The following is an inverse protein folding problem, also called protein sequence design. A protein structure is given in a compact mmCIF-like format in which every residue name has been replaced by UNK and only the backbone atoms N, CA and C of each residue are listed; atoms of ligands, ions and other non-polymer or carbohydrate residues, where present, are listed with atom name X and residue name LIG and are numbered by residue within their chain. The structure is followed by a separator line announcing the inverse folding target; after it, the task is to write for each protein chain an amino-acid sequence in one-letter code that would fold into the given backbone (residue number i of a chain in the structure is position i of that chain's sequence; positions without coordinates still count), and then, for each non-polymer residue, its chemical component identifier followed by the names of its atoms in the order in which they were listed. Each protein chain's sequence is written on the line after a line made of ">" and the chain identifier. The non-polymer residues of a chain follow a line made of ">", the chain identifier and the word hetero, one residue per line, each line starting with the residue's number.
data_IF_298446184744
#
_entry.id   IF_298446184744
#
_cell.length_a   1.000
_cell.length_b   1.000
_cell.length_c   1.000
_cell.angle_alpha   90.00
_cell.angle_beta   90.00
_cell.angle_gamma   90.00
#
_symmetry.space_group_name_H-M   'P 1'
#
loop_
_entity.id
_entity.type
_entity.pdbx_description
1 polymer ?
#
# COMPACT_ATOMS: atom_id res chain seq x y z
N UNK A 1 2.22 9.00 20.72
CA UNK A 1 3.44 8.50 20.05
C UNK A 1 2.54 7.23 19.34
N UNK A 2 1.72 7.33 18.30
CA UNK A 2 0.79 5.81 17.56
C UNK A 2 2.45 5.52 17.21
N UNK A 3 1.96 4.25 17.21
CA UNK A 3 2.94 2.66 16.83
C UNK A 3 2.18 1.63 16.35
N UNK A 4 3.07 1.43 14.82
CA UNK A 4 2.01 0.40 14.48
C UNK A 4 2.36 -0.83 14.81
N UNK A 5 2.56 -1.89 15.35
CA UNK A 5 2.30 -2.93 16.13
C UNK A 5 2.52 -4.13 15.00
N UNK A 6 1.72 -4.17 13.96
CA UNK A 6 2.27 -5.05 13.43
C UNK A 6 1.57 -4.84 11.44
N UNK A 7 2.37 -5.03 10.59
CA UNK A 7 1.90 -4.92 9.24
C UNK A 7 2.10 -6.06 8.19
N UNK A 8 0.92 -6.22 7.57
CA UNK A 8 1.12 -7.74 6.37
C UNK A 8 0.60 -7.19 4.75
N UNK A 9 0.92 -7.70 3.98
CA UNK A 9 0.63 -7.55 2.80
C UNK A 9 -0.92 -8.64 2.48
N UNK A 10 -1.72 -8.17 2.18
CA UNK A 10 -2.61 -8.67 1.92
C UNK A 10 -3.47 -9.65 0.53
N UNK A 11 -3.07 -8.33 -0.43
CA UNK A 11 -3.60 -9.08 -1.71
C UNK A 11 -3.01 -7.69 -2.78
N UNK A 12 -3.02 -8.41 -4.21
CA UNK A 12 -3.16 -7.21 -4.73
C UNK A 12 -4.60 -7.48 -5.90
N UNK A 13 -4.97 -6.78 -5.97
CA UNK A 13 -6.64 -6.83 -6.55
C UNK A 13 -6.69 -5.33 -7.64
N UNK A 14 -6.55 -5.92 -8.98
CA UNK A 14 -6.39 -5.47 -10.21
C UNK A 14 -7.66 -4.62 -10.63
N UNK A 15 -9.05 -5.97 -9.86
CA UNK A 15 -9.97 -6.07 -10.46
C UNK A 15 -10.97 -5.66 -8.65
N UNK A 16 -12.29 -4.25 -8.87
CA UNK A 16 -12.53 -4.46 -7.53
C UNK A 16 -13.11 -5.39 -6.58
N UNK A 17 -13.81 -6.70 -7.43
CA UNK A 17 -14.55 -8.33 -6.76
C UNK A 17 -13.48 -8.69 -6.39
N UNK A 18 -11.90 -8.61 -6.68
CA UNK A 18 -10.62 -9.17 -6.05
C UNK A 18 -10.03 -8.71 -4.61
N UNK A 19 -11.30 -7.32 -4.49
CA UNK A 19 -10.60 -6.49 -3.00
C UNK A 19 -11.34 -7.77 -2.18
N UNK A 20 -10.38 -7.79 -0.40
CA UNK A 20 -11.18 -8.01 0.38
C UNK A 20 -12.44 -7.58 0.94
N UNK A 21 -13.29 -7.90 1.56
CA UNK A 21 -14.47 -7.34 2.13
C UNK A 21 -14.15 -6.22 2.93
N UNK A 22 -14.36 -4.76 3.20
CA UNK A 22 -13.64 -4.11 4.02
C UNK A 22 -14.95 -3.81 5.45
N UNK A 23 -13.85 -4.86 6.14
CA UNK A 23 -14.72 -4.94 7.50
C UNK A 23 -14.05 -4.25 8.45
N UNK A 24 -13.55 -3.40 8.07
CA UNK A 24 -12.79 -2.40 9.35
C UNK A 24 -12.31 -1.15 8.38
N UNK A 25 -12.19 0.40 9.31
CA UNK A 25 -11.58 1.25 8.66
C UNK A 25 -10.39 1.49 7.52
N UNK A 26 -10.51 2.14 6.53
CA UNK A 26 -9.31 1.75 5.75
C UNK A 26 -8.80 3.28 5.14
N UNK A 27 -7.53 3.46 4.74
CA UNK A 27 -6.99 4.23 4.96
C UNK A 27 -6.42 3.97 3.27
N UNK A 28 -6.59 5.57 2.23
CA UNK A 28 -6.39 5.44 1.11
C UNK A 28 -5.43 5.90 0.38
N UNK A 29 -4.06 5.53 -0.30
CA UNK A 29 -3.13 6.31 -0.49
C UNK A 29 -3.28 6.63 -2.39
N UNK A 30 -3.89 7.87 -2.46
CA UNK A 30 -3.54 7.98 -3.58
C UNK A 30 -2.62 9.19 -4.19
N UNK A 31 -1.93 8.98 -5.32
CA UNK A 31 -1.51 9.99 -6.25
C UNK A 31 -0.50 9.57 -7.71
N UNK A 32 0.38 10.53 -8.56
CA UNK A 32 1.05 10.56 -9.42
C UNK A 32 2.18 9.43 -9.39
N UNK A 33 2.69 8.74 -10.74
CA UNK A 33 3.26 8.02 -10.27
C UNK A 33 4.69 8.26 -10.12
N UNK A 34 5.11 7.40 -9.41
CA UNK A 34 6.44 7.97 -9.10
C UNK A 34 6.84 9.52 -7.65
N UNK A 35 5.79 9.87 -7.20
CA UNK A 35 5.56 10.86 -6.29
C UNK A 35 6.08 10.76 -4.74
N UNK A 36 6.36 9.02 -4.27
CA UNK A 36 6.77 8.32 -3.44
C UNK A 36 5.57 7.50 -2.44
N UNK A 37 4.50 7.45 -2.87
CA UNK A 37 3.53 7.11 -2.49
C UNK A 37 3.69 5.64 -1.41
N UNK A 38 4.71 4.79 -2.03
CA UNK A 38 5.62 3.28 -1.32
C UNK A 38 6.78 3.70 -0.30
N UNK A 39 7.42 5.07 -0.46
CA UNK A 39 7.71 5.68 0.59
C UNK A 39 7.59 5.83 1.56
N UNK A 40 5.96 6.75 1.58
CA UNK A 40 5.38 7.02 2.42
C UNK A 40 4.56 5.62 3.66
N UNK A 41 4.02 5.11 2.84
CA UNK A 41 4.03 3.67 3.69
C UNK A 41 4.71 2.74 4.07
N UNK A 42 6.08 3.02 3.74
CA UNK A 42 7.19 2.15 4.14
C UNK A 42 7.79 2.80 5.73
N UNK A 43 7.47 4.37 5.56
CA UNK A 43 7.75 5.20 6.71
C UNK A 43 6.79 5.14 7.49
N UNK A 44 5.23 5.51 7.87
CA UNK A 44 4.26 5.33 8.20
C UNK A 44 4.29 3.76 8.99
N UNK A 45 4.82 2.43 8.19
CA UNK A 45 4.58 1.15 8.64
C UNK A 45 6.24 0.97 9.43
N UNK A 46 7.29 1.71 9.24
CA UNK A 46 8.39 1.37 9.59
C UNK A 46 9.18 0.03 8.85
N UNK A 47 8.35 -0.67 7.96
CA UNK A 47 9.02 -1.72 6.95
C UNK A 47 8.34 -1.74 5.86
N UNK A 48 9.52 -2.63 5.08
CA UNK A 48 9.74 -2.53 3.64
C UNK A 48 8.70 -3.30 2.59
N UNK A 49 7.37 -2.89 3.12
CA UNK A 49 6.12 -3.37 2.70
C UNK A 49 5.63 -3.09 1.13
N UNK A 50 5.42 -2.18 0.90
CA UNK A 50 4.87 -1.33 0.01
C UNK A 50 6.06 -1.09 -1.45
N UNK A 51 5.89 -2.21 -2.40
CA UNK A 51 7.13 -2.17 -3.59
C UNK A 51 7.01 -1.19 -4.01
N UNK A 52 8.67 -0.19 -4.23
CA UNK A 52 8.31 0.68 -4.94
C UNK A 52 9.09 0.40 -6.45
N UNK A 53 8.68 0.67 -7.54
CA UNK A 53 9.30 0.35 -8.91
C UNK A 53 9.76 1.15 -9.47
N UNK A 54 10.86 2.18 -9.57
CA UNK A 54 11.48 2.96 -10.73
C UNK A 54 10.59 2.58 -12.23
N UNK A 55 10.56 1.23 -12.72
CA UNK A 55 10.30 0.89 -13.86
C UNK A 55 8.26 0.79 -13.67
N UNK A 56 7.96 2.24 -14.80
CA UNK A 56 6.72 2.46 -15.12
C UNK A 56 5.91 1.08 -15.68
N UNK A 57 4.54 0.56 -15.33
CA UNK A 57 3.74 -0.08 -15.74
C UNK A 57 3.95 -1.59 -14.77
N UNK A 58 4.48 -2.06 -13.54
CA UNK A 58 4.90 -3.50 -13.00
C UNK A 58 4.07 -3.43 -11.76
N UNK A 59 3.37 -2.78 -11.28
CA UNK A 59 1.87 -2.70 -10.81
C UNK A 59 0.67 -3.23 -11.31
N UNK A 60 0.75 -5.06 -11.58
CA UNK A 60 -0.37 -5.44 -11.74
C UNK A 60 -1.36 -5.83 -10.45
#
# INVERSE_FOLDING_TARGET
>A
MIAIKDAHFLASSSQLFQCPASLTSEMVVLGRSNVGKSSFINTLLGKNLAKSSATPGKTR
#
